data_IF_441935986831
#
_entry.id   IF_441935986831
#
_cell.length_a   1.000
_cell.length_b   1.000
_cell.length_c   1.000
_cell.angle_alpha   90.00
_cell.angle_beta   90.00
_cell.angle_gamma   90.00
#
_symmetry.space_group_name_H-M   'P 1'
#
loop_
_entity.id
_entity.type
_entity.pdbx_description
1 polymer ?
#
# COMPACT_ATOMS: atom_id res chain seq x y z
N UNK A 1 47.61 -15.54 -38.25
CA UNK A 1 47.39 -13.62 -38.93
C UNK A 1 48.95 -13.42 -38.07
N UNK A 2 49.73 -12.95 -39.19
CA UNK A 2 50.71 -11.66 -37.83
C UNK A 2 50.45 -10.95 -37.98
N UNK A 3 50.84 -9.93 -36.92
CA UNK A 3 50.15 -9.05 -36.63
C UNK A 3 50.89 -7.89 -37.46
N UNK A 4 49.98 -6.78 -37.28
CA UNK A 4 50.38 -5.11 -38.40
C UNK A 4 51.82 -4.69 -37.65
N UNK A 5 52.36 -4.57 -38.82
CA UNK A 5 53.91 -4.08 -38.58
C UNK A 5 53.79 -2.41 -37.96
N UNK A 6 52.93 -1.42 -37.84
CA UNK A 6 52.55 -0.74 -36.81
C UNK A 6 52.45 -0.69 -35.62
N UNK A 7 52.14 -2.50 -35.07
CA UNK A 7 52.21 -2.59 -33.77
C UNK A 7 53.15 -3.23 -33.08
N UNK A 8 54.72 -3.32 -33.87
CA UNK A 8 55.91 -3.44 -33.64
C UNK A 8 56.47 -2.30 -33.45
N UNK A 9 56.45 -1.17 -34.29
CA UNK A 9 56.76 0.47 -34.16
C UNK A 9 55.84 0.90 -32.64
N UNK A 10 54.91 1.02 -33.11
CA UNK A 10 54.66 1.63 -31.60
C UNK A 10 55.26 0.67 -30.20
N UNK A 11 55.41 -0.80 -30.10
CA UNK A 11 55.97 -0.82 -29.27
C UNK A 11 57.80 -0.91 -28.96
N UNK A 12 58.39 -0.34 -30.10
CA UNK A 12 59.60 -0.08 -30.15
C UNK A 12 59.76 1.59 -29.67
N UNK A 13 58.95 2.48 -29.27
CA UNK A 13 59.53 3.75 -29.15
C UNK A 13 58.75 3.65 -27.59
N UNK A 14 60.01 4.19 -26.40
CA UNK A 14 59.78 3.97 -25.37
C UNK A 14 58.92 4.66 -24.85
N UNK A 15 58.33 6.26 -25.28
CA UNK A 15 57.24 6.89 -24.72
C UNK A 15 56.49 6.30 -24.79
N UNK A 16 55.62 5.67 -26.08
CA UNK A 16 54.55 5.12 -25.68
C UNK A 16 54.50 3.54 -25.10
N UNK A 17 55.58 3.00 -24.95
CA UNK A 17 55.32 1.70 -24.18
C UNK A 17 55.44 2.09 -23.24
N UNK A 18 56.12 3.25 -22.17
CA UNK A 18 55.77 3.87 -21.36
C UNK A 18 54.19 4.60 -20.38
N UNK A 19 53.63 5.21 -21.42
CA UNK A 19 52.62 5.36 -21.60
C UNK A 19 51.48 4.10 -21.33
N UNK A 20 51.72 3.14 -22.32
CA UNK A 20 50.86 2.17 -22.17
C UNK A 20 50.87 1.08 -20.79
N UNK A 21 52.08 1.63 -20.63
CA UNK A 21 52.36 0.53 -18.86
C UNK A 21 51.67 1.10 -18.02
N UNK A 22 51.63 2.65 -18.05
CA UNK A 22 51.13 3.27 -16.87
C UNK A 22 49.92 3.20 -16.85
N UNK A 23 49.12 3.02 -18.32
CA UNK A 23 47.68 3.04 -18.60
C UNK A 23 47.12 1.40 -18.05
N UNK A 24 48.17 0.83 -18.65
CA UNK A 24 47.69 -0.19 -17.93
C UNK A 24 47.87 -0.93 -16.27
N UNK A 25 48.94 -0.06 -15.60
CA UNK A 25 48.88 0.17 -14.10
C UNK A 25 48.04 0.60 -13.35
N UNK A 26 47.20 1.95 -14.32
CA UNK A 26 45.79 2.25 -13.74
C UNK A 26 44.63 1.72 -13.87
N UNK A 27 44.60 0.97 -15.50
CA UNK A 27 43.14 0.31 -15.50
C UNK A 27 43.07 -1.26 -15.28
N UNK A 28 44.24 -1.66 -14.92
CA UNK A 28 44.51 -2.77 -14.29
C UNK A 28 43.57 -3.24 -12.89
N UNK A 29 43.54 -2.45 -11.57
CA UNK A 29 42.77 -2.48 -10.56
C UNK A 29 41.35 -2.79 -10.60
N UNK A 30 41.10 -1.80 -11.57
CA UNK A 30 39.42 -1.38 -11.94
C UNK A 30 39.20 -2.66 -12.45
N UNK A 31 39.23 -2.99 -13.73
CA UNK A 31 39.25 -4.18 -14.59
C UNK A 31 38.90 -5.55 -13.26
N UNK A 32 40.19 -5.27 -12.35
CA UNK A 32 40.39 -6.79 -11.38
C UNK A 32 39.07 -6.79 -10.35
N UNK A 33 39.19 -5.48 -10.03
CA UNK A 33 37.51 -5.07 -9.10
C UNK A 33 36.38 -5.23 -9.95
N UNK A 34 35.90 -5.02 -11.06
CA UNK A 34 34.91 -5.43 -11.75
C UNK A 34 35.39 -7.11 -11.96
N UNK A 35 35.68 -7.40 -11.99
CA UNK A 35 35.96 -8.71 -12.67
C UNK A 35 35.59 -9.64 -11.29
N UNK A 36 36.64 -9.15 -10.42
CA UNK A 36 36.13 -9.93 -8.69
C UNK A 36 34.68 -9.50 -8.35
N UNK A 37 34.11 -8.39 -8.78
CA UNK A 37 32.49 -7.88 -8.02
C UNK A 37 31.69 -8.72 -8.93
N UNK A 38 31.88 -9.22 -10.47
CA UNK A 38 31.42 -9.94 -11.21
C UNK A 38 31.22 -11.42 -10.76
N UNK A 39 32.02 -12.12 -10.00
CA UNK A 39 32.65 -13.89 -9.58
C UNK A 39 32.22 -13.87 -8.41
N UNK A 40 32.24 -12.34 -7.45
CA UNK A 40 31.40 -12.33 -6.08
C UNK A 40 29.62 -12.55 -6.58
N UNK A 41 29.57 -11.59 -7.41
CA UNK A 41 27.92 -11.64 -7.58
C UNK A 41 27.61 -13.25 -8.19
N UNK A 42 28.43 -13.65 -9.06
CA UNK A 42 28.14 -15.46 -9.55
C UNK A 42 27.99 -16.49 -8.32
N UNK A 43 28.71 -16.24 -7.51
CA UNK A 43 29.51 -17.02 -6.42
C UNK A 43 28.41 -16.59 -5.34
N UNK A 44 27.73 -15.54 -4.74
CA UNK A 44 26.81 -14.87 -4.33
C UNK A 44 25.03 -15.59 -4.48
N UNK A 45 24.93 -16.63 -4.15
CA UNK A 45 24.02 -17.36 -4.37
C UNK A 45 23.08 -17.30 -3.18
N UNK A 46 22.40 -16.20 -2.69
CA UNK A 46 22.08 -16.08 -1.43
C UNK A 46 21.11 -17.24 -0.83
N UNK A 47 21.35 -17.72 0.42
CA UNK A 47 20.34 -18.95 1.08
C UNK A 47 18.91 -18.95 1.01
N UNK A 48 18.55 -17.55 1.09
CA UNK A 48 17.11 -17.07 0.86
C UNK A 48 16.41 -17.15 -0.06
N UNK A 49 17.19 -17.03 -1.04
CA UNK A 49 16.74 -17.34 -2.67
C UNK A 49 16.01 -19.22 -2.99
N UNK A 50 16.99 -19.94 -2.11
CA UNK A 50 16.90 -20.98 -2.23
C UNK A 50 15.59 -21.74 -1.49
N UNK A 51 15.25 -21.26 0.02
CA UNK A 51 14.85 -21.68 1.02
C UNK A 51 13.42 -21.24 0.72
N UNK A 52 13.32 -20.08 -0.16
CA UNK A 52 11.76 -19.99 -0.56
C UNK A 52 11.36 -20.92 -1.65
N UNK A 53 12.14 -21.71 -2.41
CA UNK A 53 12.06 -22.32 -3.28
C UNK A 53 11.97 -24.12 -3.08
N UNK A 54 12.56 -24.10 -1.69
CA UNK A 54 12.56 -25.67 -1.35
C UNK A 54 10.95 -25.88 -0.43
N UNK A 55 10.84 -24.58 0.43
CA UNK A 55 9.24 -24.69 0.58
C UNK A 55 7.74 -24.49 -0.29
N UNK A 56 8.39 -24.41 -1.62
CA UNK A 56 7.45 -24.28 -2.43
C UNK A 56 6.96 -25.31 -2.66
N UNK A 57 7.99 -26.20 -3.07
CA UNK A 57 8.14 -27.14 -3.78
C UNK A 57 7.59 -28.33 -3.10
N UNK A 58 8.01 -28.40 -1.94
CA UNK A 58 7.66 -29.19 -0.71
C UNK A 58 5.95 -29.13 -0.41
N UNK A 59 5.77 -28.03 -0.78
CA UNK A 59 4.07 -27.69 -0.63
C UNK A 59 3.25 -28.12 -1.84
N UNK A 60 4.07 -27.76 -3.08
CA UNK A 60 3.34 -28.36 -4.41
C UNK A 60 3.32 -30.07 -4.12
N UNK A 61 4.38 -30.98 -3.74
CA UNK A 61 4.24 -32.34 -3.89
C UNK A 61 3.21 -32.90 -2.73
N UNK A 62 3.07 -32.16 -1.77
CA UNK A 62 1.98 -32.30 -0.65
C UNK A 62 0.76 -32.10 -1.29
N UNK A 63 0.84 -31.12 -2.38
CA UNK A 63 -0.68 -30.98 -3.00
C UNK A 63 -1.42 -31.81 -4.03
N UNK A 64 0.05 -32.36 -4.40
CA UNK A 64 0.04 -33.32 -5.71
C UNK A 64 -0.67 -34.92 -5.38
N UNK A 65 -0.03 -35.22 -4.42
CA UNK A 65 -0.31 -36.56 -3.85
C UNK A 65 -1.65 -36.56 -2.90
N UNK A 66 -2.65 -35.99 -3.80
CA UNK A 66 -3.93 -36.29 -2.78
C UNK A 66 -5.51 -35.91 -4.00
N UNK A 67 -5.19 -36.65 -5.38
CA UNK A 67 -5.66 -36.39 -6.32
C UNK A 67 -6.10 -38.28 -7.08
N UNK A 68 -6.84 -38.87 -6.97
CA UNK A 68 -7.33 -40.14 -7.58
C UNK A 68 -6.68 -41.47 -7.11
N UNK A 69 -7.07 -42.79 -7.32
CA UNK A 69 -8.13 -43.09 -8.27
C UNK A 69 -9.25 -43.97 -7.14
N UNK A 70 -10.54 -43.90 -8.24
CA UNK A 70 -11.11 -45.19 -8.44
C UNK A 70 -11.99 -45.82 -7.72
N UNK A 71 -13.35 -46.30 -8.08
CA UNK A 71 -14.00 -47.00 -7.32
C UNK A 71 -13.93 -48.73 -7.05
N UNK A 72 -14.60 -49.05 -6.22
CA UNK A 72 -15.62 -50.59 -6.53
C UNK A 72 -14.46 -51.35 -6.23
N UNK A 73 -14.11 -52.03 -5.18
CA UNK A 73 -14.85 -53.65 -4.46
C UNK A 73 -14.37 -53.69 -3.15
N UNK A 74 -14.88 -55.20 -2.23
CA UNK A 74 -14.61 -55.69 -1.42
C UNK A 74 -14.42 -57.16 -0.85
N UNK A 75 -14.19 -57.89 -0.19
CA UNK A 75 -13.49 -57.79 1.19
C UNK A 75 -12.80 -58.08 1.98
N UNK A 76 -12.39 -57.96 3.31
CA UNK A 76 -11.85 -59.26 4.09
C UNK A 76 -10.56 -59.15 4.62
N UNK A 77 -10.34 -59.18 5.86
CA UNK A 77 -9.34 -60.00 6.87
C UNK A 77 -8.23 -58.68 7.03
N UNK A 78 -8.60 -59.02 8.69
CA UNK A 78 -7.75 -58.13 9.88
C UNK A 78 -6.29 -58.85 9.56
N UNK A 79 -5.55 -57.78 10.56
CA UNK A 79 -4.54 -58.01 11.98
C UNK A 79 -4.27 -56.99 12.03
N UNK A 80 -3.80 -56.96 13.83
CA UNK A 80 -3.43 -56.43 14.73
C UNK A 80 -2.92 -54.92 14.31
N UNK A 81 -2.74 -54.02 15.54
CA UNK A 81 -2.14 -52.83 15.81
C UNK A 81 -0.73 -53.12 16.73
N UNK A 82 0.59 -52.59 17.26
CA UNK A 82 0.70 -52.04 18.48
C UNK A 82 0.84 -50.27 18.61
N UNK A 83 0.60 -50.01 19.85
CA UNK A 83 0.62 -48.60 20.34
C UNK A 83 2.34 -48.42 20.15
N UNK A 84 2.47 -47.26 20.88
CA UNK A 84 3.58 -46.47 21.82
C UNK A 84 2.86 -45.45 22.35
N UNK A 85 2.93 -45.19 23.79
CA UNK A 85 3.01 -44.12 24.68
C UNK A 85 4.35 -43.83 25.01
N UNK A 86 4.68 -42.76 25.64
CA UNK A 86 4.11 -41.62 26.14
C UNK A 86 4.63 -40.19 25.91
N UNK A 87 4.99 -39.21 26.90
CA UNK A 87 4.27 -38.62 28.07
C UNK A 87 4.60 -37.33 28.54
N UNK A 88 3.46 -36.93 29.43
CA UNK A 88 3.85 -35.92 30.03
C UNK A 88 4.25 -34.55 29.80
N UNK A 89 3.69 -33.51 30.23
CA UNK A 89 4.08 -32.14 30.76
C UNK A 89 4.21 -32.19 32.37
N UNK A 90 4.64 -31.14 33.13
CA UNK A 90 4.52 -30.69 34.44
C UNK A 90 3.70 -29.31 33.92
N UNK A 91 3.45 -29.20 35.42
CA UNK A 91 2.39 -27.77 35.64
C UNK A 91 2.31 -27.07 36.66
N UNK A 92 2.18 -26.38 37.54
CA UNK A 92 2.06 -25.20 38.57
C UNK A 92 2.25 -24.35 38.34
N UNK A 93 2.67 -23.08 38.88
CA UNK A 93 1.37 -22.60 39.49
C UNK A 93 0.57 -21.48 39.04
N UNK A 94 -0.82 -21.24 38.94
CA UNK A 94 -2.01 -20.88 39.97
C UNK A 94 -1.17 -19.59 40.66
N UNK A 95 -1.98 -18.27 40.25
CA UNK A 95 -3.13 -17.40 40.94
C UNK A 95 -4.31 -17.13 41.10
N UNK A 96 -4.93 -17.00 42.25
CA UNK A 96 -6.38 -17.21 42.20
C UNK A 96 -7.04 -15.91 42.49
N UNK A 97 -7.77 -15.14 41.59
CA UNK A 97 -8.66 -13.52 42.21
C UNK A 97 -10.13 -14.35 41.87
N UNK A 98 -10.97 -13.04 41.98
CA UNK A 98 -12.60 -13.59 42.77
C UNK A 98 -13.20 -12.49 41.85
N UNK A 99 -14.41 -12.71 41.55
CA UNK A 99 -15.37 -11.92 41.25
C UNK A 99 -15.99 -11.41 41.67
N UNK A 100 -16.30 -10.14 42.00
CA UNK A 100 -16.97 -8.92 42.26
C UNK A 100 -18.27 -9.14 41.77
N UNK A 101 -19.42 -9.40 42.76
CA UNK A 101 -20.57 -9.67 42.28
C UNK A 101 -21.50 -8.00 42.46
N UNK A 102 -22.00 -7.29 41.64
CA UNK A 102 -22.71 -5.49 42.19
C UNK A 102 -24.02 -6.00 43.15
N UNK A 103 -23.98 -5.16 43.99
CA UNK A 103 -25.46 -4.50 43.91
C UNK A 103 -25.37 -3.59 45.38
N UNK A 104 -26.11 -2.76 45.42
CA UNK A 104 -27.11 -1.65 46.50
C UNK A 104 -25.84 -0.42 46.68
N UNK A 105 -25.97 0.41 46.66
CA UNK A 105 -26.05 1.96 47.29
C UNK A 105 -27.28 2.50 46.76
N UNK A 106 -28.19 3.65 47.87
CA UNK A 106 -29.73 3.91 47.74
C UNK A 106 -29.69 5.33 48.10
N UNK A 107 -29.34 6.35 47.00
CA UNK A 107 -30.27 7.88 47.79
C UNK A 107 -29.90 8.70 46.53
N UNK A 108 -30.58 9.73 46.56
CA UNK A 108 -32.12 9.80 46.87
C UNK A 108 -33.02 11.03 45.76
N UNK A 109 -34.35 10.90 46.34
CA UNK A 109 -35.57 11.46 45.05
C UNK A 109 -35.67 12.76 45.38
N UNK A 110 -35.05 13.50 43.83
CA UNK A 110 -35.83 14.99 43.67
C UNK A 110 -36.37 15.05 42.82
N UNK A 111 -37.33 15.72 42.34
CA UNK A 111 -38.52 16.23 41.66
C UNK A 111 -39.31 17.18 41.68
N UNK A 112 -38.42 17.78 40.37
CA UNK A 112 -39.42 18.95 40.18
C UNK A 112 -39.68 19.25 38.50
N UNK A 113 -41.34 19.69 37.99
CA UNK A 113 -42.00 19.97 36.60
C UNK A 113 -41.09 20.39 35.50
N UNK A 114 -41.47 19.49 34.85
CA UNK A 114 -41.31 20.06 32.83
C UNK A 114 -41.82 21.68 32.89
N UNK A 115 -41.10 22.47 31.92
CA UNK A 115 -41.71 23.44 30.51
C UNK A 115 -40.87 22.83 29.40
N UNK A 116 -41.26 22.74 28.29
CA UNK A 116 -40.63 22.73 26.74
C UNK A 116 -40.28 24.13 26.41
N UNK A 117 -39.34 24.02 25.60
CA UNK A 117 -38.52 24.47 24.13
C UNK A 117 -38.17 23.58 23.72
N UNK A 118 -37.96 24.01 22.58
CA UNK A 118 -36.68 23.64 21.26
C UNK A 118 -35.73 24.29 21.20
N UNK A 119 -34.66 23.80 21.24
CA UNK A 119 -33.17 24.43 21.05
C UNK A 119 -32.14 23.44 20.46
N UNK A 120 -31.22 23.74 19.39
CA UNK A 120 -30.60 23.12 18.53
C UNK A 120 -29.63 21.63 19.88
N UNK A 121 -29.03 20.64 18.98
CA UNK A 121 -28.07 20.08 18.92
C UNK A 121 -26.97 20.57 19.63
N UNK A 122 -26.51 21.51 20.87
CA UNK A 122 -25.41 21.78 21.50
C UNK A 122 -24.53 20.90 21.69
N UNK A 123 -22.92 21.37 21.01
CA UNK A 123 -21.83 20.80 20.92
C UNK A 123 -21.80 19.39 21.96
N UNK A 124 -21.96 18.12 21.34
CA UNK A 124 -21.42 16.93 22.06
C UNK A 124 -19.62 17.48 22.44
N UNK A 125 -19.64 17.38 23.57
CA UNK A 125 -18.02 17.53 24.45
C UNK A 125 -17.06 16.73 23.65
N UNK A 126 -15.71 17.37 22.99
CA UNK A 126 -15.17 16.86 22.04
C UNK A 126 -13.93 16.58 22.86
N UNK A 127 -13.90 15.19 23.32
CA UNK A 127 -12.61 14.61 23.86
C UNK A 127 -11.62 15.06 22.81
N UNK A 128 -10.94 15.19 22.68
CA UNK A 128 -9.59 15.30 21.92
C UNK A 128 -9.07 14.38 21.31
N UNK A 129 -10.00 13.82 20.22
CA UNK A 129 -9.49 13.08 19.70
C UNK A 129 -8.99 13.07 18.56
N UNK A 130 -7.54 12.56 18.42
CA UNK A 130 -6.83 13.02 17.50
C UNK A 130 -7.37 13.12 15.58
N UNK A 131 -8.06 12.62 15.52
CA UNK A 131 -8.76 12.24 14.26
C UNK A 131 -10.09 12.43 15.04
N UNK A 132 -10.26 13.59 14.31
CA UNK A 132 -11.40 14.56 13.90
C UNK A 132 -12.34 14.89 12.68
N UNK A 133 -13.73 15.61 12.64
CA UNK A 133 -14.65 15.37 11.91
C UNK A 133 -13.87 15.82 10.69
N UNK A 134 -13.17 16.76 10.71
CA UNK A 134 -12.16 17.13 9.38
C UNK A 134 -11.52 16.13 8.24
N UNK A 135 -11.22 15.48 9.07
CA UNK A 135 -10.34 14.03 8.52
C UNK A 135 -11.44 13.51 7.74
N UNK A 136 -12.31 13.38 8.48
CA UNK A 136 -13.72 12.47 7.64
C UNK A 136 -14.15 13.34 6.36
N UNK A 137 -14.08 14.81 6.43
CA UNK A 137 -14.00 15.93 5.20
C UNK A 137 -12.95 15.32 4.33
N UNK A 138 -11.69 15.47 4.64
CA UNK A 138 -10.93 15.26 3.70
C UNK A 138 -10.85 13.73 3.23
N UNK A 139 -11.34 13.07 3.81
CA UNK A 139 -11.03 11.66 3.23
C UNK A 139 -12.54 11.60 2.23
N UNK A 140 -13.43 11.85 2.30
CA UNK A 140 -14.72 12.00 1.42
C UNK A 140 -14.72 13.04 0.18
N UNK A 141 -13.83 14.14 0.23
CA UNK A 141 -13.44 14.68 -1.27
C UNK A 141 -12.13 13.90 -1.90
N UNK A 142 -11.46 13.14 -1.05
CA UNK A 142 -10.62 11.96 -1.96
C UNK A 142 -11.74 10.96 -2.54
N UNK A 143 -12.33 10.72 -1.82
CA UNK A 143 -13.40 9.09 -2.38
C UNK A 143 -14.03 10.03 -3.42
N UNK A 144 -14.85 11.35 -3.48
CA UNK A 144 -15.19 11.49 -5.02
C UNK A 144 -14.54 12.21 -5.26
N UNK A 145 -13.01 12.10 -5.75
CA UNK A 145 -12.07 12.44 -6.72
C UNK A 145 -12.50 14.71 -6.64
N UNK A 146 -13.44 14.74 -5.51
CA UNK A 146 -13.12 16.41 -5.30
C UNK A 146 -11.93 16.98 -4.37
N UNK A 147 -11.01 16.47 -4.26
CA UNK A 147 -10.01 16.70 -3.24
C UNK A 147 -9.01 17.94 -4.19
N UNK A 148 -9.30 18.54 -4.93
CA UNK A 148 -8.75 19.44 -6.24
C UNK A 148 -7.38 19.30 -6.15
N UNK A 149 -6.87 18.23 -5.70
CA UNK A 149 -5.45 17.77 -6.22
C UNK A 149 -4.88 17.65 -7.02
N UNK A 150 -3.59 17.37 -7.36
CA UNK A 150 -3.40 16.86 -9.04
C UNK A 150 -4.45 15.12 -9.71
N UNK A 151 -4.24 15.07 -10.64
CA UNK A 151 -4.64 14.13 -11.53
C UNK A 151 -3.96 12.81 -10.90
N UNK A 152 -4.84 11.83 -10.98
CA UNK A 152 -4.02 10.32 -10.46
C UNK A 152 -3.42 9.63 -11.56
N UNK A 153 -2.36 9.29 -11.78
CA UNK A 153 -1.54 9.16 -12.71
C UNK A 153 -1.70 7.39 -12.65
N UNK A 154 -2.49 6.17 -13.35
CA UNK A 154 -2.54 5.25 -13.05
C UNK A 154 -0.67 4.23 -13.54
N UNK A 155 -0.14 3.44 -11.83
CA UNK A 155 1.01 3.08 -12.15
C UNK A 155 0.89 1.22 -12.24
N UNK A 156 -0.45 0.80 -11.65
CA UNK A 156 -1.17 -0.68 -12.02
C UNK A 156 -1.87 -1.39 -12.06
N UNK A 157 -2.60 -2.22 -13.14
CA UNK A 157 -3.94 -3.23 -12.86
C UNK A 157 -2.86 -4.38 -12.96
N UNK A 158 -3.77 -5.32 -12.02
CA UNK A 158 -3.73 -6.96 -11.69
C UNK A 158 -4.79 -7.13 -10.92
N UNK A 159 -5.19 -8.78 -11.32
CA UNK A 159 -5.98 -9.25 -10.59
C UNK A 159 -5.49 -10.77 -10.41
N UNK A 160 -6.05 -12.08 -9.85
CA UNK A 160 -6.15 -12.76 -9.61
C UNK A 160 -7.82 -13.19 -9.62
N UNK A 161 -8.30 -14.25 -9.43
CA UNK A 161 -9.69 -14.94 -9.89
C UNK A 161 -10.77 -14.49 -8.53
N UNK A 162 -10.07 -14.29 -7.77
CA UNK A 162 -10.53 -13.71 -5.90
C UNK A 162 -10.58 -12.35 -5.88
N UNK A 163 -9.50 -11.24 -6.25
CA UNK A 163 -9.24 -10.23 -5.89
C UNK A 163 -8.83 -9.74 -7.16
N UNK A 164 -8.90 -8.25 -7.30
CA UNK A 164 -8.31 -7.43 -8.21
C UNK A 164 -7.86 -6.26 -7.97
N UNK A 165 -7.10 -5.55 -8.21
CA UNK A 165 -6.32 -5.02 -7.21
C UNK A 165 -5.77 -3.49 -8.56
N UNK A 166 -6.22 -2.03 -8.23
CA UNK A 166 -5.87 -0.93 -9.22
C UNK A 166 -4.64 -0.24 -8.31
N UNK A 167 -3.85 0.84 -8.71
CA UNK A 167 -2.79 1.60 -8.12
C UNK A 167 -2.65 2.62 -9.02
N UNK A 168 -2.31 4.28 -8.39
CA UNK A 168 -2.07 5.22 -9.09
C UNK A 168 -1.29 5.67 -8.24
N UNK A 169 -0.70 7.29 -8.42
CA UNK A 169 -0.17 7.88 -7.96
C UNK A 169 -0.35 9.60 -8.50
N UNK A 170 0.64 10.35 -7.56
CA UNK A 170 0.47 11.62 -7.85
C UNK A 170 1.70 12.58 -6.88
N UNK A 171 2.56 13.63 -8.04
CA UNK A 171 3.69 14.39 -6.97
C UNK A 171 3.01 15.42 -6.98
N UNK A 172 3.14 15.73 -5.64
CA UNK A 172 2.29 16.81 -5.41
C UNK A 172 3.80 18.00 -5.30
N UNK A 173 3.77 18.97 -5.38
CA UNK A 173 5.01 20.11 -5.15
C UNK A 173 5.33 20.34 -3.98
N UNK A 174 4.84 19.95 -2.97
CA UNK A 174 5.02 20.65 -1.75
C UNK A 174 4.66 18.84 -0.87
N UNK A 175 5.40 18.05 -0.11
CA UNK A 175 5.07 17.03 0.63
C UNK A 175 5.44 15.83 -0.21
N UNK A 176 5.38 14.37 0.23
CA UNK A 176 5.62 13.08 -0.01
C UNK A 176 4.40 12.57 -1.05
N UNK A 177 5.05 12.25 -2.40
CA UNK A 177 4.01 11.30 -3.33
C UNK A 177 3.29 10.58 -2.91
N UNK A 178 2.13 10.35 -3.52
CA UNK A 178 0.88 10.26 -2.99
C UNK A 178 0.03 8.99 -3.55
N UNK A 179 -0.62 8.20 -2.70
CA UNK A 179 -0.78 6.90 -3.38
C UNK A 179 -2.65 6.80 -3.69
N UNK A 180 -3.14 6.30 -4.54
CA UNK A 180 -4.22 5.98 -4.54
C UNK A 180 -4.16 4.41 -5.07
N UNK A 181 -5.33 3.68 -4.19
CA UNK A 181 -5.93 2.00 -4.83
C UNK A 181 -7.12 1.89 -4.71
N UNK A 182 -7.57 0.44 -5.85
CA UNK A 182 -9.11 0.26 -5.38
C UNK A 182 -8.75 -1.37 -5.33
N UNK A 183 -8.84 -1.68 -4.24
CA UNK A 183 -8.77 -3.24 -3.90
C UNK A 183 -10.15 -3.70 -3.88
N UNK A 184 -10.32 -5.22 -4.99
CA UNK A 184 -11.29 -5.33 -4.81
C UNK A 184 -11.63 -7.03 -4.33
N UNK A 185 -12.08 -7.42 -3.51
CA UNK A 185 -12.48 -8.90 -2.82
C UNK A 185 -13.71 -9.40 -3.20
N UNK A 186 -13.85 -10.21 -3.48
CA UNK A 186 -14.59 -10.95 -4.36
C UNK A 186 -15.49 -12.29 -3.09
N UNK A 187 -16.59 -12.53 -2.72
CA UNK A 187 -17.18 -13.12 -1.71
C UNK A 187 -16.68 -12.31 -0.31
N UNK A 188 -17.09 -11.50 -0.11
CA UNK A 188 -16.49 -10.63 0.98
C UNK A 188 -17.61 -10.01 1.75
N UNK A 189 -17.73 -9.23 2.63
CA UNK A 189 -18.59 -8.15 3.15
C UNK A 189 -17.72 -6.78 3.58
N UNK A 190 -18.27 -5.74 3.51
CA UNK A 190 -17.34 -4.26 4.08
C UNK A 190 -17.15 -4.80 5.78
N UNK A 191 -18.29 -4.85 6.66
CA UNK A 191 -17.96 -5.46 7.64
C UNK A 191 -17.20 -6.49 8.17
N UNK A 192 -16.56 -7.41 7.49
CA UNK A 192 -15.64 -8.56 7.56
C UNK A 192 -13.97 -8.06 6.78
N UNK A 193 -14.25 -6.71 5.58
CA UNK A 193 -12.80 -6.23 5.58
C UNK A 193 -12.81 -5.32 6.75
N UNK A 194 -13.60 -4.54 7.50
CA UNK A 194 -13.65 -3.36 8.15
C UNK A 194 -12.45 -4.01 9.29
N UNK A 195 -13.70 -4.88 10.04
CA UNK A 195 -12.74 -5.87 11.13
C UNK A 195 -10.98 -5.84 10.58
N UNK A 196 -10.94 -6.96 9.80
CA UNK A 196 -9.98 -7.20 8.92
C UNK A 196 -8.88 -6.15 9.27
N UNK A 197 -9.13 -5.24 8.44
CA UNK A 197 -8.09 -3.55 8.26
C UNK A 197 -7.68 -3.53 9.80
N UNK A 198 -8.56 -3.25 10.49
CA UNK A 198 -8.21 -2.80 12.19
C UNK A 198 -7.36 -4.20 13.18
N UNK A 199 -7.91 -5.16 12.88
CA UNK A 199 -7.28 -6.24 13.38
C UNK A 199 -5.75 -6.25 13.72
N UNK A 200 -5.12 -5.16 14.70
CA UNK A 200 -3.68 -5.21 14.53
C UNK A 200 -3.18 -6.70 15.15
N UNK A 201 -3.96 -7.56 15.58
CA UNK A 201 -3.37 -8.84 17.16
C UNK A 201 -3.28 -9.90 15.61
N UNK A 202 -4.78 -9.94 14.85
CA UNK A 202 -4.60 -11.02 13.74
C UNK A 202 -4.33 -10.62 12.34
N UNK A 203 -2.96 -8.90 12.25
CA UNK A 203 -2.30 -8.91 11.32
C UNK A 203 -1.15 -9.51 11.20
N UNK A 204 -0.35 -9.87 11.88
CA UNK A 204 0.68 -10.75 12.17
C UNK A 204 0.91 -12.25 10.67
N UNK A 205 -0.23 -12.40 11.19
CA UNK A 205 -0.80 -13.74 10.04
C UNK A 205 -0.17 -13.98 8.77
N UNK A 206 -0.74 -11.99 8.79
CA UNK A 206 -0.60 -11.77 6.53
C UNK A 206 0.15 -10.84 6.21
N UNK A 207 0.91 -9.82 7.21
CA UNK A 207 1.71 -8.39 7.37
C UNK A 207 3.03 -9.16 7.83
N UNK A 208 4.30 -9.67 7.21
CA UNK A 208 5.22 -10.11 8.05
C UNK A 208 5.87 -8.81 7.90
N UNK A 209 5.53 -7.35 7.65
CA UNK A 209 6.56 -6.08 8.37
C UNK A 209 5.66 -5.61 9.55
N UNK A 210 4.26 -6.14 9.94
CA UNK A 210 3.96 -5.67 11.52
C UNK A 210 5.16 -6.46 12.40
N UNK A 211 5.71 -5.59 12.96
CA UNK A 211 6.77 -5.96 14.05
C UNK A 211 6.09 -6.47 14.95
N UNK A 212 5.22 -5.03 15.39
CA UNK A 212 4.47 -5.27 17.03
C UNK A 212 3.60 -3.83 16.90
N UNK A 213 2.70 -3.89 17.77
CA UNK A 213 1.29 -2.84 18.11
C UNK A 213 0.81 -3.12 19.55
N UNK A 214 0.61 -2.01 19.95
CA UNK A 214 0.05 -1.76 20.85
C UNK A 214 -0.73 -0.29 21.17
N UNK A 215 -1.70 -0.45 21.78
CA UNK A 215 -2.78 0.67 22.25
C UNK A 215 -2.02 1.65 23.15
N UNK A 216 -2.33 2.48 23.08
CA UNK A 216 -1.84 3.68 24.03
C UNK A 216 -2.88 4.40 24.44
N UNK A 217 -4.04 4.61 23.89
CA UNK A 217 -4.97 5.35 24.69
C UNK A 217 -6.45 4.66 23.20
N UNK A 218 -7.46 4.57 23.89
CA UNK A 218 -8.93 4.36 22.93
C UNK A 218 -10.01 5.50 23.50
N UNK A 219 -10.94 5.48 22.75
CA UNK A 219 -12.35 6.09 22.79
C UNK A 219 -13.51 4.84 22.79
N UNK A 220 -13.92 4.40 23.58
CA UNK A 220 -15.45 3.34 23.97
C UNK A 220 -16.03 3.93 23.21
N UNK A 221 -16.56 5.34 23.06
CA UNK A 221 -17.82 6.22 22.03
C UNK A 221 -17.37 6.15 21.28
N UNK A 222 -16.47 6.87 20.54
CA UNK A 222 -16.22 6.88 19.22
C UNK A 222 -15.18 5.71 17.91
N UNK A 223 -14.85 4.96 18.80
CA UNK A 223 -13.99 4.47 18.01
C UNK A 223 -12.87 4.43 18.03
N UNK A 224 -12.74 6.19 18.30
CA UNK A 224 -10.45 6.41 18.42
C UNK A 224 -10.16 6.15 18.93
N UNK A 225 -8.75 5.57 18.15
CA UNK A 225 -7.42 4.34 19.07
C UNK A 225 -6.55 5.83 18.65
N UNK A 226 -5.53 5.59 19.75
CA UNK A 226 -4.13 5.99 19.80
C UNK A 226 -3.34 4.70 20.30
N UNK A 227 -2.45 4.22 18.97
CA UNK A 227 -1.86 3.15 18.64
C UNK A 227 -0.43 3.42 18.38
N UNK A 228 0.87 2.80 18.95
CA UNK A 228 2.48 2.50 18.47
C UNK A 228 2.43 1.36 17.61
N UNK A 229 2.55 1.85 16.35
CA UNK A 229 3.24 0.34 15.65
C UNK A 229 4.44 0.46 15.22
N UNK A 230 5.43 -0.90 15.77
CA UNK A 230 6.42 -0.83 14.99
C UNK A 230 6.57 -1.33 13.45
N UNK A 231 6.97 -1.17 12.26
CA UNK A 231 7.09 -2.23 11.24
C UNK A 231 8.67 -1.96 10.65
N UNK A 232 8.87 -3.42 10.33
CA UNK A 232 9.94 -4.03 9.81
C UNK A 232 10.33 -3.62 8.52
N UNK A 233 11.72 -2.97 8.23
CA UNK A 233 12.28 -2.45 6.82
C UNK A 233 13.29 -3.21 6.10
N UNK A 234 13.24 -3.69 4.91
CA UNK A 234 14.67 -4.01 4.48
C UNK A 234 15.45 -3.73 5.45
N UNK A 235 16.90 -4.62 5.44
CA UNK A 235 17.82 -4.74 6.61
C UNK A 235 19.03 -3.22 6.00
N UNK A 236 19.02 -2.82 4.91
CA UNK A 236 19.70 -2.01 4.76
C UNK A 236 19.06 -0.50 5.47
N UNK A 237 18.28 -0.57 6.09
CA UNK A 237 17.20 0.70 7.31
C UNK A 237 16.60 0.31 8.34
N UNK A 238 16.91 1.45 8.95
CA UNK A 238 16.42 1.45 10.33
C UNK A 238 14.77 0.68 9.95
N UNK A 239 14.21 0.22 11.40
CA UNK A 239 12.74 -0.17 11.25
C UNK A 239 11.70 1.13 11.95
N UNK A 240 10.70 1.11 11.40
CA UNK A 240 10.07 2.57 11.44
C UNK A 240 8.80 2.66 12.92
N UNK A 241 8.92 3.48 13.37
CA UNK A 241 8.13 3.76 14.99
C UNK A 241 7.06 4.71 14.04
N UNK A 242 5.66 4.20 14.31
CA UNK A 242 4.32 5.55 14.31
C UNK A 242 3.56 5.15 15.31
N UNK A 243 3.24 6.78 15.62
CA UNK A 243 2.49 6.56 16.63
C UNK A 243 1.34 7.26 15.73
N UNK A 244 -0.15 6.39 15.68
CA UNK A 244 -1.51 6.50 14.88
C UNK A 244 -2.48 7.01 15.92
N UNK A 245 -3.63 7.96 15.38
CA UNK A 245 -4.61 7.92 15.74
C UNK A 245 -4.90 7.50 14.30
N UNK A 246 -6.78 6.58 15.03
CA UNK A 246 -6.99 6.07 13.57
C UNK A 246 -8.46 6.17 14.23
N UNK A 247 -9.57 6.32 13.54
CA UNK A 247 -11.09 6.50 13.76
C UNK A 247 -11.70 6.14 12.60
N UNK A 248 -13.05 5.11 12.78
CA UNK A 248 -13.57 4.62 11.74
C UNK A 248 -15.24 5.73 11.78
N UNK A 249 -15.79 5.87 10.89
CA UNK A 249 -16.96 6.50 10.53
C UNK A 249 -17.92 5.58 9.45
N UNK A 250 -19.11 5.92 9.83
CA UNK A 250 -19.98 4.29 9.30
C UNK A 250 -21.34 5.57 8.78
N UNK A 251 -21.49 5.13 6.93
CA UNK A 251 -22.64 6.08 6.67
C UNK A 251 -23.46 5.12 5.46
N UNK A 252 -24.72 4.38 6.24
CA UNK A 252 -24.96 3.38 5.12
C UNK A 252 -24.89 2.27 4.76
N UNK A 253 -23.94 1.77 4.35
CA UNK A 253 -22.69 0.74 4.04
C UNK A 253 -21.66 1.22 3.32
N UNK A 254 -21.03 2.37 3.69
CA UNK A 254 -19.86 2.59 3.71
C UNK A 254 -18.92 3.25 4.82
N UNK A 255 -17.71 2.43 5.03
CA UNK A 255 -16.86 2.42 6.32
C UNK A 255 -15.88 3.53 5.84
N UNK A 256 -15.64 4.83 6.52
CA UNK A 256 -14.92 5.59 6.01
C UNK A 256 -13.64 5.67 7.04
N UNK A 257 -12.54 5.22 7.31
CA UNK A 257 -11.44 5.07 7.88
C UNK A 257 -10.17 5.46 7.65
N UNK A 258 -9.67 6.37 8.96
CA UNK A 258 -8.66 7.31 9.20
C UNK A 258 -7.73 6.74 10.09
N UNK A 259 -6.27 6.67 9.23
CA UNK A 259 -5.18 6.40 10.51
C UNK A 259 -3.99 7.76 10.14
N UNK A 260 -3.86 8.24 10.84
CA UNK A 260 -2.45 9.32 10.66
C UNK A 260 -1.96 9.71 12.00
N UNK A 261 -0.08 9.48 11.73
CA UNK A 261 0.23 10.53 12.71
C UNK A 261 0.22 11.36 13.39
N UNK A 262 0.25 10.97 15.17
CA UNK A 262 -0.02 11.99 16.10
C UNK A 262 1.07 11.72 16.83
N UNK A 263 1.15 13.13 17.50
CA UNK A 263 1.97 13.30 18.74
C UNK A 263 1.60 12.74 19.89
N UNK A 264 2.64 12.48 20.55
CA UNK A 264 2.45 11.74 21.68
C UNK A 264 3.40 11.90 22.64
N UNK A 265 3.69 13.46 24.03
CA UNK A 265 4.76 13.33 24.26
C UNK A 265 5.77 12.20 25.44
N UNK A 266 4.33 11.48 25.83
CA UNK A 266 4.96 10.45 26.62
C UNK A 266 5.73 9.83 25.88
N UNK A 267 5.72 9.35 24.51
CA UNK A 267 6.41 8.41 23.93
C UNK A 267 7.73 8.75 23.39
N UNK A 268 8.70 9.22 23.59
CA UNK A 268 9.70 9.90 23.26
C UNK A 268 10.55 9.49 21.88
N UNK A 269 10.97 10.32 20.73
CA UNK A 269 11.27 9.88 19.77
C UNK A 269 12.94 8.87 20.05
N UNK A 270 13.08 7.63 19.75
CA UNK A 270 14.28 6.92 19.42
C UNK A 270 15.16 7.07 18.30
N UNK A 271 16.53 7.05 18.24
CA UNK A 271 17.06 6.82 17.11
C UNK A 271 16.78 5.28 16.61
N UNK A 272 16.78 4.37 17.22
CA UNK A 272 15.95 2.84 16.58
C UNK A 272 15.03 2.40 17.48
N UNK A 273 13.89 2.14 16.67
CA UNK A 273 13.39 2.49 15.50
C UNK A 273 13.16 3.79 14.97
N UNK A 274 12.98 4.24 13.97
CA UNK A 274 13.09 5.71 13.59
C UNK A 274 11.48 6.22 13.21
N UNK A 275 11.36 7.09 13.88
CA UNK A 275 9.87 7.55 14.18
C UNK A 275 9.68 8.26 13.02
N UNK A 276 8.06 8.02 12.55
CA UNK A 276 7.63 8.33 11.14
C UNK A 276 6.57 9.83 11.49
N UNK A 277 6.69 10.68 11.35
CA UNK A 277 5.82 12.04 11.75
C UNK A 277 4.77 12.05 11.29
N UNK A 278 5.31 12.46 9.76
CA UNK A 278 4.23 12.71 8.73
C UNK A 278 3.75 11.28 8.02
N UNK A 279 2.28 10.72 8.65
CA UNK A 279 1.72 9.51 7.93
C UNK A 279 0.07 9.78 8.11
N UNK A 280 0.21 9.23 6.51
CA UNK A 280 -1.03 9.77 6.87
C UNK A 280 -1.94 8.62 5.86
N UNK A 281 -2.92 7.14 5.70
CA UNK A 281 -3.68 6.36 5.30
C UNK A 281 -4.86 6.11 5.94
N UNK A 282 -5.71 6.24 4.45
CA UNK A 282 -6.90 6.61 5.32
C UNK A 282 -7.61 6.12 3.88
N UNK A 283 -8.84 5.17 4.34
CA UNK A 283 -9.22 4.09 3.08
C UNK A 283 -11.08 4.04 3.05
N UNK A 284 -12.05 4.05 2.25
CA UNK A 284 -13.32 3.60 2.20
C UNK A 284 -13.40 2.17 1.87
N UNK A 285 -14.52 1.95 2.53
CA UNK A 285 -14.93 0.13 2.59
C UNK A 285 -16.36 0.32 2.24
N UNK A 286 -16.69 -0.32 0.80
CA UNK A 286 -18.15 -0.34 0.37
C UNK A 286 -17.98 -1.77 -0.34
N UNK A 287 -19.83 -2.20 -0.11
CA UNK A 287 -20.29 -3.63 -1.03
C UNK A 287 -20.20 -3.03 -2.48
N UNK A 288 -19.80 -3.46 -3.45
CA UNK A 288 -19.94 -3.45 -5.31
C UNK A 288 -20.27 -4.83 -5.99
N UNK A 289 -20.68 -4.77 -7.23
CA UNK A 289 -20.91 -5.99 -7.96
C UNK A 289 -19.50 -6.76 -7.92
N UNK A 290 -20.37 -8.36 -8.07
CA UNK A 290 -19.09 -8.86 -8.05
C UNK A 290 -19.02 -9.05 -9.49
N UNK A 291 -17.79 -9.27 -10.14
CA UNK A 291 -17.20 -9.30 -11.64
C UNK A 291 -17.89 -11.02 -12.24
N UNK A 292 -18.15 -11.76 -11.38
CA UNK A 292 -19.17 -13.20 -12.01
C UNK A 292 -20.67 -12.83 -12.68
N UNK A 293 -21.15 -11.32 -12.46
CA UNK A 293 -21.62 -10.81 -13.49
C UNK A 293 -23.07 -11.07 -13.24
N UNK A 294 -23.45 -11.57 -11.76
CA UNK A 294 -24.87 -11.96 -11.21
C UNK A 294 -25.45 -10.31 -10.85
N UNK A 295 -25.10 -9.25 -10.98
CA UNK A 295 -25.41 -8.35 -10.32
C UNK A 295 -25.36 -8.27 -8.85
N UNK A 296 -25.00 -9.13 -8.28
CA UNK A 296 -25.24 -9.14 -6.89
C UNK A 296 -24.21 -8.23 -6.01
N UNK A 297 -24.17 -7.56 -5.00
CA UNK A 297 -23.06 -6.67 -4.08
C UNK A 297 -22.51 -7.79 -3.31
N UNK A 298 -22.33 -9.17 -3.67
CA UNK A 298 -21.48 -9.98 -3.18
C UNK A 298 -19.65 -9.64 -3.20
N UNK A 299 -19.00 -8.89 -3.50
CA UNK A 299 -17.82 -7.98 -3.72
C UNK A 299 -17.42 -6.89 -2.40
N UNK A 300 -16.54 -6.72 -2.06
CA UNK A 300 -16.07 -5.64 -1.50
C UNK A 300 -14.75 -4.82 -2.07
N UNK A 301 -15.08 -3.57 -2.21
CA UNK A 301 -14.16 -2.60 -2.42
C UNK A 301 -13.15 -2.07 -1.21
N UNK A 302 -12.10 -1.63 -1.46
CA UNK A 302 -11.44 -0.89 -0.06
C UNK A 302 -10.93 0.00 -1.29
N UNK A 303 -10.98 1.24 -1.22
CA UNK A 303 -10.81 2.48 -2.04
C UNK A 303 -9.65 3.11 -1.00
N UNK A 304 -8.33 3.04 -0.84
CA UNK A 304 -7.19 3.29 0.01
C UNK A 304 -6.61 4.69 -1.03
N UNK A 305 -6.05 5.37 0.14
CA UNK A 305 -5.90 7.00 0.42
C UNK A 305 -3.97 6.59 0.96
N UNK A 306 -2.93 6.70 0.75
CA UNK A 306 -1.89 6.74 1.65
C UNK A 306 -0.20 7.72 0.94
N UNK A 307 -0.03 8.30 1.99
CA UNK A 307 1.41 8.99 2.13
C UNK A 307 1.87 9.13 3.37
N UNK A 308 3.38 9.35 3.18
CA UNK A 308 4.09 9.37 4.79
C UNK A 308 5.88 9.52 4.06
N UNK A 309 6.27 10.10 5.53
CA UNK A 309 8.02 10.54 4.99
C UNK A 309 8.39 9.12 5.76
N UNK A 310 8.50 8.08 5.17
CA UNK A 310 9.87 6.98 5.36
C UNK A 310 11.23 7.35 5.96
N UNK A 311 11.36 8.37 5.52
CA UNK A 311 13.12 8.42 5.94
C UNK A 311 13.80 7.97 4.85
N UNK A 312 13.31 7.51 3.51
CA UNK A 312 13.68 7.03 2.16
C UNK A 312 13.83 7.72 0.87
N UNK A 313 14.90 8.21 0.20
CA UNK A 313 14.73 9.12 -1.08
C UNK A 313 14.03 8.74 -1.69
N UNK A 314 12.57 9.56 -2.65
CA UNK A 314 11.55 9.14 -3.07
C UNK A 314 11.75 8.02 -4.07
N UNK A 315 12.44 8.19 -5.29
CA UNK A 315 13.04 7.37 -6.40
C UNK A 315 13.37 5.64 -6.02
N UNK A 316 13.63 5.09 -4.67
CA UNK A 316 13.60 4.14 -4.18
C UNK A 316 12.62 3.87 -3.36
N UNK A 317 11.77 4.43 -2.87
CA UNK A 317 10.49 3.99 -2.40
C UNK A 317 9.61 3.68 -3.90
N UNK A 318 9.60 4.86 -4.80
CA UNK A 318 8.76 4.42 -6.32
C UNK A 318 9.25 3.23 -6.72
N UNK A 319 10.58 2.62 -6.84
CA UNK A 319 11.07 1.39 -7.19
C UNK A 319 10.85 0.39 -6.51
N UNK A 320 10.76 0.72 -5.12
CA UNK A 320 9.89 -0.55 -3.87
C UNK A 320 8.42 -0.58 -3.91
N UNK A 321 7.42 0.22 -4.26
CA UNK A 321 5.96 0.16 -4.86
C UNK A 321 5.96 -0.32 -6.17
N UNK A 322 6.51 0.40 -7.16
CA UNK A 322 6.42 -0.35 -8.35
C UNK A 322 7.37 -1.90 -8.68
N UNK A 323 7.77 -2.67 -7.50
CA UNK A 323 8.29 -4.19 -7.44
C UNK A 323 7.68 -4.61 -6.84
N UNK A 324 7.53 -4.05 -5.64
CA UNK A 324 7.10 -5.03 -4.71
C UNK A 324 5.47 -4.97 -3.75
N UNK A 325 4.92 -3.91 -4.45
CA UNK A 325 3.43 -3.38 -3.84
C UNK A 325 2.45 -5.08 -4.60
N UNK A 326 2.65 -5.12 -5.34
CA UNK A 326 1.52 -6.65 -5.68
C UNK A 326 1.89 -7.19 -5.11
N UNK A 327 3.35 -8.21 -4.99
CA UNK A 327 3.64 -9.21 -3.70
C UNK A 327 3.11 -9.13 -2.27
N UNK A 328 2.95 -7.59 -2.00
CA UNK A 328 2.47 -7.34 -0.58
C UNK A 328 1.02 -7.78 -0.61
N UNK A 329 0.33 -6.55 -1.69
CA UNK A 329 -1.19 -6.44 -1.77
C UNK A 329 -1.67 -8.37 -1.94
N UNK A 330 -1.34 -8.83 -2.27
CA UNK A 330 -1.52 -10.49 -2.53
C UNK A 330 -1.35 -11.04 -1.54
N UNK A 331 -1.08 -10.93 -0.41
CA UNK A 331 -1.12 -11.49 0.95
C UNK A 331 -2.63 -11.17 1.88
N UNK A 332 -3.29 -9.88 1.36
CA UNK A 332 -4.23 -9.70 2.07
C UNK A 332 -5.65 -10.78 1.49
N UNK A 333 -5.78 -11.00 0.77
CA UNK A 333 -6.39 -11.98 0.30
C UNK A 333 -6.30 -13.01 1.08
N UNK A 334 -5.45 -14.33 1.01
CA UNK A 334 -5.49 -15.55 2.00
C UNK A 334 -5.29 -15.09 3.30
N UNK A 335 -4.98 -13.70 3.38
CA UNK A 335 -5.80 -13.34 5.33
C UNK A 335 -7.18 -13.06 5.73
N UNK A 336 -7.22 -12.67 4.63
CA UNK A 336 -9.15 -12.12 4.72
C UNK A 336 -9.80 -13.70 4.29
N UNK A 337 -8.97 -14.69 3.72
CA UNK A 337 -10.01 -16.16 4.09
C UNK A 337 -9.62 -16.93 5.40
N UNK A 338 -8.49 -16.39 5.83
CA UNK A 338 -7.92 -17.31 7.02
C UNK A 338 -8.92 -16.30 8.20
N UNK A 339 -9.21 -15.33 7.91
CA UNK A 339 -10.11 -14.40 8.78
C UNK A 339 -11.37 -14.55 8.87
N UNK A 340 -12.28 -14.89 7.69
CA UNK A 340 -13.39 -15.21 7.31
C UNK A 340 -13.43 -16.82 7.92
N UNK A 341 -12.60 -17.96 7.66
CA UNK A 341 -12.55 -18.98 8.42
C UNK A 341 -12.07 -19.08 9.75
N UNK A 342 -11.32 -18.05 10.51
CA UNK A 342 -11.66 -17.92 12.16
C UNK A 342 -13.30 -17.37 12.59
N UNK A 343 -13.55 -16.71 11.79
CA UNK A 343 -15.02 -15.74 12.07
C UNK A 343 -16.44 -16.90 11.85
N UNK A 344 -15.73 -18.14 11.10
CA UNK A 344 -17.03 -19.36 11.03
C UNK A 344 -16.75 -20.26 11.55
N UNK A 345 -15.50 -20.21 12.54
CA UNK A 345 -14.88 -21.19 13.23
C UNK A 345 -15.47 -20.78 14.76
N UNK A 346 -15.81 -19.68 14.89
CA UNK A 346 -16.47 -19.18 16.34
C UNK A 346 -15.52 -18.63 17.30
N UNK A 347 -14.04 -18.53 16.55
CA UNK A 347 -13.35 -17.46 16.80
C UNK A 347 -13.45 -16.04 17.64
N UNK A 348 -13.48 -15.86 18.89
CA UNK A 348 -13.84 -14.37 19.60
C UNK A 348 -12.71 -13.18 18.70
N UNK A 349 -13.61 -12.19 18.40
CA UNK A 349 -13.07 -11.18 17.90
C UNK A 349 -11.41 -10.67 18.87
N UNK A 350 -10.21 -9.50 18.37
CA UNK A 350 -9.53 -9.03 19.23
C UNK A 350 -9.66 -7.73 19.78
N UNK A 351 -9.52 -7.47 20.66
CA UNK A 351 -9.24 -5.84 20.98
C UNK A 351 -9.71 -5.09 19.62
N UNK A 352 -8.57 -5.04 19.18
CA UNK A 352 -8.48 -4.18 18.58
C UNK A 352 -9.67 -4.15 17.28
N UNK A 353 -10.38 -5.54 16.79
CA UNK A 353 -11.09 -5.76 16.06
C UNK A 353 -12.77 -5.71 16.67
N UNK A 354 -12.88 -5.62 17.97
CA UNK A 354 -13.64 -5.02 18.26
C UNK A 354 -13.91 -3.95 18.19
N UNK A 355 -12.88 -2.99 18.61
CA UNK A 355 -13.09 -1.03 18.45
C UNK A 355 -13.25 -1.00 16.99
N UNK A 356 -12.99 -1.88 15.92
CA UNK A 356 -13.72 -1.33 14.71
C UNK A 356 -15.46 -1.29 14.36
N UNK A 357 -15.90 -1.98 15.41
CA UNK A 357 -17.43 -1.75 15.04
C UNK A 357 -17.87 -0.78 16.08
N UNK A 358 -17.12 -0.42 17.31
CA UNK A 358 -17.77 0.69 17.48
C UNK A 358 -17.04 2.16 16.45
N UNK A 359 -18.48 2.91 16.07
CA UNK A 359 -17.69 3.56 15.06
C UNK A 359 -18.92 4.77 15.10
N UNK A 360 -18.49 5.49 14.53
CA UNK A 360 -19.25 7.27 14.22
C UNK A 360 -20.03 7.36 13.37
N UNK A 361 -21.50 7.28 13.62
CA UNK A 361 -22.66 7.01 12.45
C UNK A 361 -22.58 8.81 11.86
N UNK A 362 -22.74 8.66 10.38
CA UNK A 362 -23.19 9.60 9.89
C UNK A 362 -23.86 9.97 8.73
N UNK A 363 -24.89 10.71 8.65
CA UNK A 363 -26.09 10.45 8.13
C UNK A 363 -25.22 10.95 6.24
N UNK A 364 -26.34 10.13 5.36
CA UNK A 364 -25.66 10.30 3.46
C UNK A 364 -26.01 12.05 3.31
N UNK A 365 -26.93 12.80 4.32
CA UNK A 365 -27.40 13.93 3.79
C UNK A 365 -25.95 14.75 4.05
N UNK A 366 -25.55 14.59 5.54
CA UNK A 366 -24.05 15.61 5.75
C UNK A 366 -23.15 15.00 5.26
N UNK A 367 -22.98 14.02 4.51
CA UNK A 367 -21.87 13.69 3.58
C UNK A 367 -21.75 14.18 2.24
N UNK A 368 -23.09 14.72 1.85
CA UNK A 368 -23.43 15.13 0.49
C UNK A 368 -23.30 17.05 0.75
N UNK A 369 -23.39 17.07 1.76
CA UNK A 369 -23.47 18.72 1.95
C UNK A 369 -21.94 19.28 1.79
N UNK A 370 -20.83 18.11 2.77
CA UNK A 370 -19.57 19.01 2.36
C UNK A 370 -19.13 19.10 0.77
N UNK A 371 -20.06 18.73 0.01
CA UNK A 371 -19.83 18.88 -1.02
C UNK A 371 -20.09 20.20 -2.55
N UNK A 372 -21.27 20.78 -1.55
CA UNK A 372 -21.93 21.89 -1.83
C UNK A 372 -21.55 23.22 -1.27
N UNK A 373 -20.52 23.44 -0.03
CA UNK A 373 -20.51 24.64 0.30
C UNK A 373 -19.76 25.32 0.17
N UNK A 374 -18.84 24.68 -0.98
CA UNK A 374 -17.75 25.66 -2.10
C UNK A 374 -18.35 26.71 -3.19
N UNK A 375 -19.48 25.96 -2.98
CA UNK A 375 -20.42 27.09 -4.57
C UNK A 375 -21.04 28.55 -3.68
N UNK A 376 -20.99 28.76 -2.38
CA UNK A 376 -21.75 29.79 -1.61
C UNK A 376 -20.86 30.75 -1.42
N UNK A 377 -20.03 31.26 -1.68
CA UNK A 377 -19.33 32.61 -1.09
C UNK A 377 -19.37 33.38 -2.55
N UNK A 378 -20.05 34.60 -2.27
CA UNK A 378 -20.77 35.56 -3.06
C UNK A 378 -19.53 36.76 -4.27
N UNK A 379 -19.06 36.21 -5.54
CA UNK A 379 -18.75 37.27 -5.93
C UNK A 379 -19.09 38.59 -6.65
N UNK A 380 -18.96 39.56 -5.75
CA UNK A 380 -19.27 40.53 -5.42
C UNK A 380 -18.36 41.29 -6.22
N UNK A 381 -18.81 42.36 -7.69
CA UNK A 381 -17.89 42.28 -8.22
C UNK A 381 -17.17 43.91 -7.85
N UNK A 382 -15.95 44.25 -8.66
CA UNK A 382 -15.29 45.54 -9.17
C UNK A 382 -14.08 44.75 -9.68
N UNK A 383 -14.94 45.61 -11.33
CA UNK A 383 -14.05 45.53 -12.51
C UNK A 383 -13.29 46.78 -12.67
N UNK A 384 -12.40 46.43 -12.74
CA UNK A 384 -10.81 47.80 -13.05
C UNK A 384 -10.57 47.36 -14.69
N UNK A 385 -10.96 48.01 -15.47
CA UNK A 385 -10.33 47.90 -16.84
C UNK A 385 -9.13 48.56 -17.84
N UNK A 386 -8.12 48.00 -17.22
CA UNK A 386 -6.57 48.51 -18.32
C UNK A 386 -6.41 47.50 -18.99
N UNK A 387 -5.83 47.77 -20.00
CA UNK A 387 -5.33 47.04 -21.52
C UNK A 387 -3.64 47.57 -22.17
N UNK A 388 -2.54 47.17 -22.35
CA UNK A 388 -1.81 47.42 -22.52
C UNK A 388 -2.39 46.50 -24.44
N UNK A 389 -1.00 47.14 -25.37
CA UNK A 389 -1.17 46.32 -26.79
C UNK A 389 -0.71 44.70 -26.34
N UNK A 390 -0.93 44.06 -27.39
CA UNK A 390 -0.31 42.60 -28.24
C UNK A 390 0.53 42.96 -28.83
N UNK A 391 1.79 42.43 -28.65
CA UNK A 391 2.98 42.51 -29.23
C UNK A 391 3.31 41.04 -30.27
N UNK A 392 3.64 41.33 -32.01
CA UNK A 392 3.46 39.60 -32.67
C UNK A 392 4.92 39.50 -32.98
N UNK A 393 4.84 38.32 -32.15
CA UNK A 393 6.11 37.31 -32.20
C UNK A 393 6.09 36.37 -33.67
N UNK A 394 7.11 36.92 -34.24
CA UNK A 394 6.96 36.18 -35.56
C UNK A 394 7.18 35.02 -35.77
N UNK A 395 6.73 34.05 -36.81
CA UNK A 395 6.50 32.67 -36.38
C UNK A 395 8.18 31.96 -37.64
N UNK A 396 8.96 32.29 -36.59
CA UNK A 396 10.22 31.41 -37.03
C UNK A 396 11.18 30.98 -36.34
N UNK A 397 10.45 30.27 -35.25
CA UNK A 397 11.78 28.88 -34.02
C UNK A 397 10.73 27.83 -34.21
N UNK A 398 10.11 26.74 -35.14
CA UNK A 398 9.28 25.67 -34.64
C UNK A 398 10.49 24.84 -35.43
N UNK A 399 11.47 24.77 -35.77
CA UNK A 399 12.15 23.91 -37.08
C UNK A 399 13.47 23.31 -36.58
N UNK A 400 13.87 24.08 -35.02
CA UNK A 400 15.10 23.90 -34.55
C UNK A 400 15.38 22.38 -33.34
N UNK A 401 13.91 22.52 -32.99
CA UNK A 401 13.94 21.21 -31.58
C UNK A 401 13.54 20.22 -32.28
N UNK A 402 13.46 19.80 -33.24
CA UNK A 402 13.02 17.97 -33.60
C UNK A 402 14.30 17.20 -33.82
N UNK A 403 15.26 18.19 -34.21
CA UNK A 403 16.58 17.41 -34.90
C UNK A 403 17.33 16.76 -33.85
N UNK A 404 17.10 17.50 -32.82
CA UNK A 404 17.75 17.01 -31.42
C UNK A 404 17.13 15.81 -30.83
N UNK A 405 15.87 15.56 -30.89
CA UNK A 405 15.10 14.21 -29.77
C UNK A 405 15.55 12.91 -31.32
N UNK A 406 16.27 13.65 -32.64
CA UNK A 406 16.26 12.38 -33.66
C UNK A 406 17.35 11.37 -33.45
N UNK A 407 18.20 12.21 -32.74
CA UNK A 407 20.06 11.81 -32.46
C UNK A 407 20.37 11.22 -31.37
N UNK A 408 19.32 11.31 -30.45
CA UNK A 408 20.11 10.67 -28.52
C UNK A 408 19.07 9.31 -29.04
N UNK A 409 18.52 8.76 -29.91
CA UNK A 409 17.68 7.67 -29.61
C UNK A 409 17.48 6.62 -30.79
N UNK A 410 18.36 6.06 -31.93
CA UNK A 410 19.04 5.19 -32.29
C UNK A 410 20.23 4.25 -31.85
N UNK A 411 19.92 3.44 -31.05
CA UNK A 411 20.57 2.23 -30.76
C UNK A 411 19.97 0.84 -31.32
N UNK A 412 20.37 0.95 -33.34
CA UNK A 412 19.87 0.67 -34.07
C UNK A 412 19.38 -0.95 -34.19
N UNK A 413 18.28 -0.86 -34.32
CA UNK A 413 17.39 -2.22 -34.55
C UNK A 413 16.37 -2.48 -35.55
N UNK A 414 16.12 -1.67 -36.35
CA UNK A 414 14.82 -1.44 -37.08
C UNK A 414 15.02 -1.08 -38.33
N UNK A 415 16.26 -1.16 -38.89
CA UNK A 415 16.43 -0.11 -40.50
C UNK A 415 17.01 -1.43 -41.16
N UNK A 416 15.72 -2.01 -41.58
CA UNK A 416 15.95 -2.65 -43.21
C UNK A 416 14.35 -2.61 -44.06
N UNK A 417 13.07 -2.96 -43.19
CA UNK A 417 11.40 -3.31 -43.96
C UNK A 417 10.87 -2.33 -44.18
N UNK A 418 11.63 -0.33 -43.62
CA UNK A 418 10.37 0.16 -44.07
C UNK A 418 10.96 1.46 -45.23
N UNK A 419 12.16 1.11 -46.13
CA UNK A 419 12.57 2.07 -46.87
C UNK A 419 11.91 1.75 -48.25
N UNK A 420 11.58 0.72 -48.60
CA UNK A 420 11.06 0.09 -49.85
C UNK A 420 8.85 0.45 -49.71
N UNK A 421 8.62 0.98 -48.69
CA UNK A 421 7.22 1.27 -49.09
C UNK A 421 6.41 2.96 -49.69
N UNK A 422 7.46 4.05 -48.82
CA UNK A 422 6.64 4.79 -49.15
C UNK A 422 7.25 5.57 -50.75
N UNK A 423 7.98 4.94 -51.46
CA UNK A 423 9.03 5.64 -52.96
C UNK A 423 7.86 5.14 -54.11
N UNK A 424 6.56 4.97 -54.07
CA UNK A 424 5.53 4.84 -55.16
C UNK A 424 4.58 5.20 -54.97
N UNK A 425 4.45 6.19 -53.83
CA UNK A 425 2.86 7.27 -53.69
C UNK A 425 3.09 8.95 -53.38
N UNK A 426 4.18 9.18 -54.36
CA UNK A 426 3.96 11.01 -54.08
C UNK A 426 4.22 11.44 -55.63
N UNK A 427 4.73 10.00 -57.28
CA UNK A 427 4.29 10.40 -58.44
C UNK A 427 2.89 10.58 -58.47
N UNK A 428 1.99 11.21 -59.20
CA UNK A 428 0.83 11.72 -59.32
C UNK A 428 0.02 11.85 -58.59
N UNK A 429 -0.12 13.04 -57.68
CA UNK A 429 -0.82 14.28 -57.21
C UNK A 429 -0.60 15.21 -58.27
N UNK A 430 -1.32 16.47 -59.00
CA UNK A 430 -0.84 17.10 -59.57
C UNK A 430 -1.36 17.51 -61.32
N UNK A 431 -2.47 17.53 -61.25
CA UNK A 431 -3.33 17.91 -62.26
C UNK A 431 -4.76 17.83 -62.38
N UNK A 432 -5.46 19.24 -62.28
CA UNK A 432 -6.83 19.43 -61.92
C UNK A 432 -7.25 19.67 -60.48
#
# INVERSE_FOLDING_TARGET
MPLPQSFHDMLGNPATLGLCTVVGMFLSPLWIAFFVGVIVGWLWKPKWARLGKEKLTTSLAKSLDFASPSSASSPSKSVASPMKTCSSSPCLNSIKMQRPNPESLTLKKGMDKRISSVSSPETVEETSDAVTIRDLHHLWLLVEEKDGGLPWIQMMDRSTPTMSYKAWHREPKDGPPQYRSSTIFEDATPEMVRDLFWDDEFRPRWDDMLASSSTIEECPTTGAMKVQWTRKFPFFCKDREYIIGRRIWESGRHYYCVTKGVDCPSIPKRDKPRRVDVYYSSWCIRAVESKRGTGQLTACEVLLFHHEEMGIPWEIAKLGVRKGMWGTVQKIEPGLRSYQEARASGASLSHSAFMAQVNTKISPEYLQSIGTNDNSEEIVSVASSEKPQGVNIPKMLVIGGAVALACSLDRGLVTKYLLFGVARRFANIGKR
#
